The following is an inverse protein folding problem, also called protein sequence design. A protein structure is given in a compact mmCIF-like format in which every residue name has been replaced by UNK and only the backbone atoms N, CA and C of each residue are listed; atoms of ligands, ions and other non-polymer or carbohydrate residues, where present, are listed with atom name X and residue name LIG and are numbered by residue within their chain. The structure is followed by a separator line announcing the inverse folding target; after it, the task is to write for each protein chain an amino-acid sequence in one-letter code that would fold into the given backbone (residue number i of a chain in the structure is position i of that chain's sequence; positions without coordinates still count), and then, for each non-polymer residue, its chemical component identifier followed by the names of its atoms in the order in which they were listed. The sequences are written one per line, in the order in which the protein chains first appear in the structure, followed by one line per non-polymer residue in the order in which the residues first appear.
data_IF_129714638689
#
_entry.id   IF_129714638689
#
_cell.length_a   1.000
_cell.length_b   1.000
_cell.length_c   1.000
_cell.angle_alpha   90.00
_cell.angle_beta   90.00
_cell.angle_gamma   90.00
#
_symmetry.space_group_name_H-M   'P 1'
#
loop_
_entity.id
_entity.type
_entity.pdbx_description
1 polymer ?
#
# COMPACT_ATOMS: atom_id res chain seq x y z
N UNK A 1 10.92 -36.10 -0.64
CA UNK A 1 10.28 -35.17 -2.07
C UNK A 1 8.85 -35.74 -1.93
N UNK A 2 7.88 -34.97 -1.74
CA UNK A 2 6.52 -35.01 -1.64
C UNK A 2 5.88 -36.14 -2.95
N UNK A 3 5.11 -37.41 -2.81
CA UNK A 3 4.96 -37.92 -3.99
C UNK A 3 3.78 -36.77 -5.33
N UNK A 4 4.15 -36.50 -6.33
CA UNK A 4 3.86 -35.86 -7.63
C UNK A 4 2.41 -36.24 -8.03
N UNK A 5 2.61 -37.68 -7.62
CA UNK A 5 1.15 -38.18 -8.20
C UNK A 5 -0.82 -37.77 -7.72
N UNK A 6 -0.43 -36.97 -6.39
CA UNK A 6 -0.89 -36.41 -5.88
C UNK A 6 -2.02 -35.01 -5.58
N UNK A 7 -1.29 -34.43 -6.77
CA UNK A 7 -1.86 -33.24 -7.32
C UNK A 7 -3.43 -33.56 -8.10
N UNK A 8 -3.97 -33.45 -7.65
CA UNK A 8 -5.24 -33.95 -8.43
C UNK A 8 -5.74 -32.26 -8.02
N UNK A 9 -5.43 -31.88 -9.22
CA UNK A 9 -6.25 -30.26 -9.35
C UNK A 9 -7.51 -30.49 -10.37
N UNK A 10 -7.93 -30.57 -9.56
CA UNK A 10 -9.69 -31.05 -10.20
C UNK A 10 -10.10 -30.49 -11.26
N UNK A 11 -9.65 -30.93 -12.63
CA UNK A 11 -10.10 -30.27 -14.05
C UNK A 11 -11.21 -28.87 -14.00
N UNK A 12 -12.07 -29.57 -13.09
CA UNK A 12 -12.99 -28.79 -13.02
C UNK A 12 -12.72 -27.28 -12.50
N UNK A 13 -12.27 -26.92 -11.54
CA UNK A 13 -11.46 -25.52 -10.82
C UNK A 13 -11.41 -24.71 -12.33
N UNK A 14 -9.95 -25.35 -12.54
CA UNK A 14 -9.82 -24.29 -13.87
C UNK A 14 -10.57 -24.31 -15.01
N UNK A 15 -11.56 -25.21 -15.15
CA UNK A 15 -12.43 -25.02 -16.37
C UNK A 15 -13.77 -23.70 -15.84
N UNK A 16 -14.05 -23.69 -14.24
CA UNK A 16 -14.99 -22.73 -14.18
C UNK A 16 -14.24 -21.43 -14.10
N UNK A 17 -13.25 -21.15 -13.85
CA UNK A 17 -12.37 -20.00 -13.54
C UNK A 17 -12.47 -19.75 -15.61
N UNK A 18 -11.49 -20.48 -16.06
CA UNK A 18 -11.73 -20.05 -17.74
C UNK A 18 -12.92 -19.75 -18.41
N UNK A 19 -14.34 -20.01 -17.87
CA UNK A 19 -15.57 -20.18 -18.13
C UNK A 19 -15.92 -18.40 -17.94
N UNK A 20 -15.84 -18.37 -16.31
CA UNK A 20 -15.91 -17.27 -15.64
C UNK A 20 -15.47 -15.85 -16.50
N UNK A 21 -13.91 -15.84 -17.08
CA UNK A 21 -13.60 -15.21 -17.93
C UNK A 21 -13.51 -14.95 -19.17
N UNK A 22 -14.23 -15.81 -20.08
CA UNK A 22 -14.99 -15.46 -21.06
C UNK A 22 -16.07 -15.40 -20.83
N UNK A 23 -17.38 -15.28 -19.79
CA UNK A 23 -18.36 -14.90 -19.62
C UNK A 23 -18.28 -13.34 -19.05
N UNK A 24 -17.56 -13.07 -18.39
CA UNK A 24 -17.06 -11.59 -18.36
C UNK A 24 -16.33 -10.90 -19.44
N UNK A 25 -15.60 -11.53 -20.53
CA UNK A 25 -15.29 -10.87 -21.69
C UNK A 25 -16.74 -10.75 -22.85
N UNK A 26 -17.41 -12.03 -22.66
CA UNK A 26 -18.37 -11.56 -23.76
C UNK A 26 -19.60 -10.95 -23.25
N UNK A 27 -19.66 -10.54 -22.23
CA UNK A 27 -20.84 -9.62 -21.45
C UNK A 27 -20.17 -8.10 -21.80
N UNK A 28 -19.02 -7.75 -21.93
CA UNK A 28 -18.22 -6.48 -22.57
C UNK A 28 -18.50 -6.53 -23.96
N UNK A 29 -18.64 -6.99 -24.13
CA UNK A 29 -18.94 -7.05 -26.14
C UNK A 29 -20.50 -6.51 -26.30
N UNK A 30 -21.15 -6.98 -25.48
CA UNK A 30 -22.48 -6.01 -25.11
C UNK A 30 -22.87 -5.18 -25.13
N UNK A 31 -21.88 -4.32 -24.14
CA UNK A 31 -22.18 -2.77 -23.16
C UNK A 31 -21.87 -1.74 -24.27
N UNK A 32 -23.12 -1.04 -24.67
CA UNK A 32 -22.99 -0.24 -25.52
C UNK A 32 -22.99 1.50 -24.45
N UNK A 33 -23.09 2.35 -24.34
CA UNK A 33 -22.52 3.76 -24.06
C UNK A 33 -23.20 4.25 -22.43
N UNK A 34 -24.58 3.68 -22.24
CA UNK A 34 -25.03 3.54 -21.35
C UNK A 34 -25.26 2.31 -19.96
N UNK A 35 -24.09 1.29 -20.01
CA UNK A 35 -24.27 0.31 -18.90
C UNK A 35 -23.28 0.03 -18.13
N UNK A 36 -22.57 1.32 -17.35
CA UNK A 36 -22.00 1.80 -16.24
C UNK A 36 -22.23 0.71 -14.71
N UNK A 37 -23.71 0.62 -14.56
CA UNK A 37 -23.87 -0.32 -13.91
C UNK A 37 -24.08 -1.76 -14.37
N UNK A 38 -24.27 -2.22 -15.40
CA UNK A 38 -24.30 -3.39 -15.85
C UNK A 38 -22.74 -3.97 -15.84
N UNK A 39 -22.37 -2.99 -16.26
CA UNK A 39 -20.50 -3.10 -16.86
C UNK A 39 -20.16 -4.05 -15.15
N UNK A 40 -20.43 -2.96 -13.86
CA UNK A 40 -20.10 -3.11 -12.46
C UNK A 40 -20.97 -4.01 -11.83
N UNK A 41 -22.16 -4.96 -12.02
CA UNK A 41 -22.63 -5.93 -11.83
C UNK A 41 -22.05 -7.53 -11.94
N UNK A 42 -21.63 -7.24 -13.39
CA UNK A 42 -20.78 -8.34 -14.23
C UNK A 42 -19.41 -8.58 -13.47
N UNK A 43 -18.73 -7.64 -13.05
CA UNK A 43 -17.19 -7.64 -12.52
C UNK A 43 -17.44 -7.69 -10.86
N UNK A 44 -18.57 -7.63 -10.03
CA UNK A 44 -19.20 -7.75 -8.99
C UNK A 44 -19.37 -9.71 -9.01
N UNK A 45 -20.35 -9.57 -9.94
CA UNK A 45 -20.72 -11.32 -10.21
C UNK A 45 -19.34 -12.41 -10.10
N UNK A 46 -18.51 -11.95 -11.02
CA UNK A 46 -17.37 -12.67 -11.32
C UNK A 46 -15.91 -12.19 -9.81
N UNK A 47 -16.07 -11.06 -9.55
CA UNK A 47 -15.14 -11.29 -8.28
C UNK A 47 -15.80 -12.11 -7.04
N UNK A 48 -17.20 -11.97 -7.30
CA UNK A 48 -17.68 -12.82 -5.92
C UNK A 48 -18.07 -14.33 -6.27
N UNK A 49 -17.90 -14.80 -7.65
CA UNK A 49 -17.79 -16.24 -8.09
C UNK A 49 -16.26 -16.56 -7.93
N UNK A 50 -15.67 -16.25 -8.43
CA UNK A 50 -13.88 -16.44 -8.26
C UNK A 50 -13.57 -16.35 -6.87
N UNK A 51 -13.69 -15.67 -6.04
CA UNK A 51 -13.81 -15.62 -4.45
C UNK A 51 -14.04 -16.20 -3.71
N UNK A 52 -15.44 -16.84 -4.08
CA UNK A 52 -16.31 -17.96 -2.95
C UNK A 52 -15.75 -19.37 -3.39
N UNK A 53 -15.86 -19.66 -4.87
CA UNK A 53 -15.72 -21.16 -5.68
C UNK A 53 -13.46 -21.02 -5.65
N UNK A 54 -13.53 -20.42 -6.14
CA UNK A 54 -11.98 -20.32 -7.23
C UNK A 54 -11.16 -20.53 -6.15
N UNK A 55 -10.47 -19.31 -6.07
CA UNK A 55 -9.87 -18.69 -5.07
C UNK A 55 -9.47 -19.93 -3.27
N UNK A 56 -10.46 -19.94 -2.77
CA UNK A 56 -10.50 -20.85 -1.46
C UNK A 56 -9.61 -22.04 -2.21
N UNK A 57 -10.53 -22.52 -2.85
CA UNK A 57 -9.74 -23.50 -3.06
C UNK A 57 -7.81 -24.11 -3.88
N UNK A 58 -7.65 -22.51 -4.28
CA UNK A 58 -6.44 -22.95 -4.92
C UNK A 58 -5.42 -22.28 -3.75
N UNK A 59 -5.91 -21.30 -2.62
CA UNK A 59 -5.34 -20.80 -1.52
C UNK A 59 -5.03 -21.81 -0.72
N UNK A 60 -6.36 -22.95 -0.41
CA UNK A 60 -6.15 -23.86 0.71
C UNK A 60 -5.46 -25.14 0.28
N UNK A 61 -4.90 -25.28 -0.98
CA UNK A 61 -4.26 -26.43 -1.94
C UNK A 61 -2.83 -26.48 -0.66
N UNK A 62 -2.72 -25.93 0.23
CA UNK A 62 -1.65 -25.99 1.28
C UNK A 62 -0.36 -25.46 1.08
N UNK A 63 -0.02 -24.82 -0.35
CA UNK A 63 1.36 -24.80 -0.47
C UNK A 63 1.67 -23.46 -0.45
N UNK A 64 2.64 -23.64 0.44
CA UNK A 64 3.42 -21.54 0.37
C UNK A 64 3.55 -20.96 -1.00
N UNK A 65 3.79 -21.49 -1.90
CA UNK A 65 4.37 -20.76 -3.37
C UNK A 65 3.38 -20.84 -3.85
N UNK A 66 2.19 -21.43 -4.04
CA UNK A 66 1.38 -21.19 -4.65
C UNK A 66 0.45 -20.19 -4.57
N UNK A 67 0.47 -20.50 -3.13
CA UNK A 67 -0.21 -18.64 -2.86
C UNK A 67 0.14 -17.16 -2.71
N UNK A 68 1.27 -17.24 -2.78
CA UNK A 68 2.30 -16.24 -2.96
C UNK A 68 1.74 -15.63 -4.51
N UNK A 69 2.43 -17.04 -5.42
CA UNK A 69 1.96 -16.86 -7.19
C UNK A 69 0.84 -16.84 -7.38
N UNK A 70 -0.19 -16.91 -6.94
CA UNK A 70 -1.66 -16.27 -7.17
C UNK A 70 -1.94 -15.35 -7.08
N UNK A 71 -1.85 -14.64 -5.17
CA UNK A 71 -2.09 -13.21 -5.54
C UNK A 71 -0.86 -12.30 -5.89
N UNK A 72 0.41 -12.44 -5.81
CA UNK A 72 1.39 -11.67 -6.92
C UNK A 72 0.29 -11.88 -8.52
N UNK A 73 -0.24 -12.81 -9.34
CA UNK A 73 -0.42 -12.62 -10.64
C UNK A 73 -1.81 -11.85 -10.55
N UNK A 74 -2.60 -12.50 -9.63
CA UNK A 74 -3.92 -11.35 -9.08
C UNK A 74 -3.32 -9.75 -9.28
N UNK A 75 -2.72 -9.50 -8.13
CA UNK A 75 -2.38 -8.03 -8.73
C UNK A 75 -1.22 -7.52 -10.20
N UNK A 76 -0.70 -8.48 -10.71
CA UNK A 76 -0.30 -7.75 -11.65
C UNK A 76 -1.47 -7.64 -12.67
N UNK A 77 -2.24 -8.58 -12.82
CA UNK A 77 -3.37 -8.87 -13.79
C UNK A 77 -4.50 -7.50 -13.10
N UNK A 78 -4.93 -7.05 -12.14
CA UNK A 78 -5.13 -5.96 -11.87
C UNK A 78 -4.37 -4.95 -12.30
N UNK A 79 -2.83 -4.89 -11.79
CA UNK A 79 -2.38 -3.65 -12.68
C UNK A 79 -2.27 -2.96 -13.97
N UNK A 80 -2.37 -4.59 -14.57
CA UNK A 80 -2.08 -4.36 -16.29
C UNK A 80 -3.94 -4.09 -16.65
N UNK A 81 -4.92 -4.49 -15.91
CA UNK A 81 -6.45 -3.94 -16.39
C UNK A 81 -6.21 -2.79 -15.95
N UNK A 82 -5.84 -2.06 -14.77
CA UNK A 82 -5.98 -0.61 -14.68
C UNK A 82 -4.99 0.41 -15.38
N UNK A 83 -4.11 -0.28 -16.04
CA UNK A 83 -3.18 0.49 -16.48
C UNK A 83 -3.86 0.49 -18.02
N UNK A 84 -4.20 -0.53 -18.68
CA UNK A 84 -5.10 -0.74 -20.23
C UNK A 84 -6.25 0.84 -20.02
N UNK A 85 -7.39 0.39 -18.91
CA UNK A 85 -8.02 1.03 -18.77
C UNK A 85 -8.32 2.78 -18.76
N UNK A 86 -6.88 3.23 -17.63
CA UNK A 86 -6.74 4.33 -17.23
C UNK A 86 -5.16 5.21 -18.12
N UNK A 87 -4.74 4.34 -19.17
CA UNK A 87 -3.84 4.68 -20.27
C UNK A 87 -3.61 6.34 -19.94
N UNK A 88 -2.54 7.26 -19.73
CA UNK A 88 -1.97 7.68 -20.14
C UNK A 88 -1.76 9.29 -20.34
N UNK A 89 -2.36 10.12 -19.29
CA UNK A 89 -2.58 10.80 -19.00
C UNK A 89 -1.36 11.39 -17.90
N UNK A 90 -0.43 11.91 -18.05
CA UNK A 90 0.28 12.07 -17.05
C UNK A 90 -0.70 13.75 -16.36
N UNK A 91 -0.30 13.85 -14.90
CA UNK A 91 -1.11 14.93 -13.79
C UNK A 91 0.23 15.80 -14.21
N UNK A 92 -0.39 17.30 -14.28
CA UNK A 92 0.41 19.08 -14.77
C UNK A 92 1.63 18.49 -13.63
N UNK A 93 1.23 18.23 -12.34
CA UNK A 93 2.55 17.43 -11.66
C UNK A 93 3.29 16.75 -11.80
N UNK A 94 3.17 15.70 -12.66
CA UNK A 94 4.26 14.65 -13.10
C UNK A 94 5.53 15.32 -14.23
N UNK A 95 5.05 16.49 -14.56
CA UNK A 95 6.08 17.01 -15.44
C UNK A 95 7.22 17.99 -14.87
N UNK A 96 7.26 18.04 -13.63
CA UNK A 96 8.12 18.84 -12.92
C UNK A 96 9.18 16.77 -12.32
N UNK A 97 8.82 16.41 -12.30
CA UNK A 97 9.14 14.98 -12.19
C UNK A 97 10.16 14.43 -13.62
N UNK A 98 9.47 14.74 -14.05
CA UNK A 98 10.24 14.19 -15.67
C UNK A 98 11.41 15.15 -15.78
N UNK A 99 11.36 16.29 -15.70
CA UNK A 99 12.12 17.04 -15.60
C UNK A 99 13.46 16.82 -14.51
N UNK A 100 13.11 16.44 -13.20
CA UNK A 100 14.38 15.96 -12.53
C UNK A 100 14.65 14.80 -13.34
N UNK A 101 13.86 13.54 -13.88
CA UNK A 101 14.15 12.27 -14.45
C UNK A 101 15.32 12.74 -15.48
N UNK A 102 14.86 13.64 -16.08
CA UNK A 102 16.03 14.15 -17.80
C UNK A 102 17.36 14.46 -17.14
N UNK A 103 17.59 15.41 -16.25
CA UNK A 103 18.68 16.05 -15.31
C UNK A 103 19.42 14.41 -14.73
N UNK A 104 18.96 13.69 -14.22
CA UNK A 104 19.14 12.17 -13.50
C UNK A 104 20.03 11.84 -14.80
N UNK A 105 19.37 11.73 -15.61
CA UNK A 105 19.78 11.02 -17.10
C UNK A 105 20.85 11.34 -18.03
N UNK A 106 20.92 12.63 -17.45
CA UNK A 106 22.49 13.55 -17.31
C UNK A 106 23.52 14.18 -16.57
N UNK A 107 23.46 12.82 -15.23
CA UNK A 107 24.23 13.03 -14.53
C UNK A 107 24.05 13.87 -13.35
N UNK A 108 22.75 14.77 -13.30
CA UNK A 108 22.72 15.37 -12.55
C UNK A 108 21.76 15.18 -11.17
N UNK A 109 22.12 14.67 -9.89
CA UNK A 109 21.87 14.02 -8.97
C UNK A 109 20.91 15.23 -8.46
N UNK A 110 19.59 15.30 -8.78
CA UNK A 110 18.53 15.47 -8.26
C UNK A 110 18.37 17.51 -8.87
N UNK A 111 18.85 17.77 -9.84
CA UNK A 111 18.81 19.29 -10.35
C UNK A 111 17.41 19.25 -11.27
N UNK A 112 17.12 20.25 -10.60
CA UNK A 112 15.72 21.08 -11.31
C UNK A 112 16.28 21.82 -12.58
N UNK A 113 17.16 22.82 -12.49
CA UNK A 113 17.79 23.53 -13.10
C UNK A 113 19.21 23.05 -12.97
N UNK A 114 19.92 22.89 -14.13
CA UNK A 114 21.78 22.20 -14.37
C UNK A 114 22.60 23.59 -13.52
N UNK A 115 22.50 24.87 -13.16
CA UNK A 115 22.52 25.97 -13.26
C UNK A 115 22.73 25.97 -11.35
N UNK A 116 21.55 25.48 -10.88
CA UNK A 116 21.20 25.44 -9.60
C UNK A 116 21.89 24.48 -8.20
N UNK A 117 22.30 23.74 -9.10
CA UNK A 117 22.73 21.84 -8.49
C UNK A 117 21.33 21.32 -7.92
N UNK A 118 22.21 20.77 -6.94
CA UNK A 118 20.57 20.12 -6.39
C UNK A 118 19.81 20.41 -5.63
N UNK A 119 18.61 19.92 -5.85
CA UNK A 119 17.08 20.77 -4.99
C UNK A 119 16.42 19.76 -4.75
N UNK A 120 15.99 19.64 -3.61
CA UNK A 120 14.77 18.82 -3.05
C UNK A 120 13.42 19.21 -3.22
N UNK A 121 13.31 19.56 -5.37
CA UNK A 121 11.97 20.09 -5.15
C UNK A 121 10.91 18.70 -5.15
N UNK A 122 10.74 17.50 -5.08
CA UNK A 122 9.73 16.50 -5.73
C UNK A 122 9.25 16.25 -4.20
N UNK A 123 7.88 15.94 -3.99
CA UNK A 123 7.33 15.39 -3.11
C UNK A 123 8.09 14.60 -2.36
N UNK A 124 8.05 13.35 -3.38
CA UNK A 124 8.99 12.02 -3.14
C UNK A 124 10.07 11.98 -3.25
N UNK A 125 11.15 11.84 -2.28
CA UNK A 125 12.73 11.81 -2.53
C UNK A 125 12.71 9.92 -2.75
N UNK A 126 12.15 9.14 -2.25
CA UNK A 126 12.21 7.85 -2.02
C UNK A 126 11.52 7.34 -3.69
N UNK A 127 10.74 7.78 -4.44
CA UNK A 127 10.34 7.81 -6.05
C UNK A 127 11.37 8.22 -6.71
N UNK A 128 11.84 9.73 -6.56
CA UNK A 128 12.53 10.26 -7.31
C UNK A 128 14.11 9.78 -7.34
N UNK A 129 14.73 9.44 -5.99
CA UNK A 129 15.34 8.23 -6.03
C UNK A 129 15.24 7.19 -7.43
N UNK A 130 14.82 6.48 -6.64
CA UNK A 130 14.33 4.63 -7.87
C UNK A 130 14.06 5.47 -9.56
N UNK A 131 13.12 6.22 -9.68
CA UNK A 131 13.03 6.67 -10.70
C UNK A 131 14.42 7.37 -11.64
N UNK A 132 15.32 7.92 -10.76
CA UNK A 132 16.17 9.05 -11.00
C UNK A 132 17.33 7.91 -11.44
N UNK A 133 17.27 6.82 -10.45
CA UNK A 133 18.07 5.88 -10.78
C UNK A 133 18.27 5.18 -12.47
N UNK A 134 16.73 4.59 -12.39
CA UNK A 134 16.93 3.79 -13.96
C UNK A 134 16.64 4.76 -14.83
N UNK A 135 16.28 6.27 -14.89
CA UNK A 135 16.87 6.86 -15.94
C UNK A 135 18.24 7.13 -16.36
N UNK A 136 19.25 7.38 -15.47
CA UNK A 136 20.21 7.28 -15.13
C UNK A 136 20.90 5.65 -15.87
N UNK A 137 19.86 4.94 -16.01
CA UNK A 137 20.44 3.44 -16.82
C UNK A 137 19.81 3.31 -17.84
N UNK A 138 19.21 4.95 -18.45
CA UNK A 138 18.88 4.76 -19.86
C UNK A 138 17.31 4.68 -20.77
N UNK A 139 16.50 4.43 -19.11
CA UNK A 139 15.15 3.98 -19.31
C UNK A 139 14.69 5.52 -19.71
N UNK A 140 14.17 5.89 -20.58
CA UNK A 140 12.93 7.08 -20.76
C UNK A 140 12.15 7.78 -19.79
N UNK A 141 12.37 8.75 -19.25
CA UNK A 141 11.87 9.18 -18.01
C UNK A 141 9.98 9.15 -18.08
N UNK A 142 9.51 9.05 -19.23
CA UNK A 142 7.82 8.78 -19.13
C UNK A 142 8.01 7.14 -18.94
N UNK A 143 8.62 6.22 -19.53
CA UNK A 143 8.29 4.87 -19.22
C UNK A 143 9.12 4.65 -17.65
N UNK A 144 9.82 5.36 -16.77
CA UNK A 144 10.11 5.24 -15.44
C UNK A 144 8.76 5.66 -14.99
N UNK A 145 8.45 6.77 -14.66
CA UNK A 145 6.93 6.67 -14.03
C UNK A 145 5.74 5.99 -14.12
N UNK A 146 5.90 5.24 -15.50
CA UNK A 146 4.76 4.83 -15.73
C UNK A 146 4.68 3.09 -14.91
N UNK A 147 6.36 2.99 -15.35
CA UNK A 147 6.98 1.76 -14.53
C UNK A 147 6.94 1.65 -13.34
N UNK A 148 7.77 2.72 -12.44
CA UNK A 148 7.03 2.68 -11.14
C UNK A 148 5.63 2.88 -10.85
N UNK A 149 4.76 3.56 -11.68
CA UNK A 149 3.24 3.61 -11.23
C UNK A 149 2.85 2.18 -11.23
N UNK A 150 3.45 1.51 -12.08
CA UNK A 150 2.73 -0.20 -12.27
C UNK A 150 2.84 -1.06 -11.18
N UNK A 151 4.52 -1.08 -11.41
CA UNK A 151 5.30 -1.18 -9.94
C UNK A 151 4.30 -1.10 -8.45
N UNK A 152 4.05 -0.07 -8.47
CA UNK A 152 3.68 0.33 -6.98
C UNK A 152 2.34 -0.37 -7.05
N UNK A 153 1.31 -0.12 -8.02
CA UNK A 153 0.29 -1.11 -8.27
C UNK A 153 0.24 -2.12 -7.67
N UNK A 154 1.06 -2.79 -8.52
CA UNK A 154 1.03 -4.56 -8.25
C UNK A 154 1.62 -4.44 -6.81
N UNK A 155 2.52 -4.12 -5.77
CA UNK A 155 2.88 -3.71 -4.63
C UNK A 155 2.05 -4.03 -3.52
N UNK A 156 0.81 -2.38 -4.21
CA UNK A 156 -0.07 -2.22 -2.98
C UNK A 156 -1.07 -3.27 -3.62
N UNK A 157 -1.52 -4.05 -4.58
CA UNK A 157 -2.27 -4.87 -4.47
C UNK A 157 -2.22 -6.29 -3.91
N UNK A 158 -0.54 -6.79 -3.72
CA UNK A 158 -0.25 -7.69 -3.41
C UNK A 158 -0.12 -7.72 -1.67
N UNK A 159 0.39 -6.45 -1.26
CA UNK A 159 0.84 -6.30 0.15
C UNK A 159 -1.09 -6.09 0.93
N UNK A 160 -1.80 -5.56 0.34
CA UNK A 160 -3.18 -5.53 0.75
C UNK A 160 -4.03 -6.85 0.88
N UNK A 161 -3.80 -8.08 -0.45
CA UNK A 161 -4.20 -9.09 -0.09
C UNK A 161 -3.21 -10.08 0.82
N UNK A 162 -2.10 -9.57 1.22
CA UNK A 162 -1.68 -10.70 2.39
C UNK A 162 -2.54 -10.03 4.03
N UNK A 163 -2.56 -8.65 3.56
CA UNK A 163 -2.90 -7.93 4.88
C UNK A 163 -4.28 -8.29 5.39
N UNK A 164 -5.39 -8.35 4.10
CA UNK A 164 -6.67 -9.01 4.04
C UNK A 164 -6.75 -10.45 4.69
N UNK A 165 -6.06 -11.13 4.13
CA UNK A 165 -5.91 -12.63 4.52
C UNK A 165 -5.60 -12.80 5.55
N UNK A 166 -4.22 -12.21 6.47
CA UNK A 166 -4.28 -12.06 8.01
C UNK A 166 -4.85 -11.63 8.98
N UNK A 167 -5.94 -10.88 8.67
CA UNK A 167 -6.91 -10.24 9.29
C UNK A 167 -8.47 -10.85 8.91
N UNK A 168 -8.85 -11.70 7.60
CA UNK A 168 -10.03 -12.25 7.75
C UNK A 168 -9.79 -13.86 7.47
N UNK A 169 -10.46 -14.63 8.38
CA UNK A 169 -10.15 -16.03 8.22
C UNK A 169 -10.76 -16.68 6.88
N UNK A 170 -11.70 -16.06 6.62
CA UNK A 170 -12.97 -16.57 5.04
C UNK A 170 -11.56 -15.67 3.93
N UNK A 171 -11.03 -16.68 2.79
CA UNK A 171 -10.32 -16.22 2.07
C UNK A 171 -11.24 -15.17 0.28
N UNK A 172 -12.02 -15.95 0.66
CA UNK A 172 -13.14 -15.40 -0.28
C UNK A 172 -13.48 -14.42 0.00
N UNK A 173 -13.73 -13.78 1.21
CA UNK A 173 -13.72 -12.20 1.59
C UNK A 173 -12.43 -11.27 1.52
N UNK A 174 -11.37 -12.10 1.98
CA UNK A 174 -10.59 -11.03 1.38
C UNK A 174 -10.06 -10.63 -0.04
N UNK A 175 -10.77 -11.67 -0.77
CA UNK A 175 -10.59 -11.15 -2.15
C UNK A 175 -11.47 -10.48 -2.64
N UNK A 176 -12.94 -10.31 -2.02
CA UNK A 176 -13.79 -9.84 -2.32
C UNK A 176 -13.49 -8.49 -2.20
N UNK A 177 -13.11 -8.16 -0.88
CA UNK A 177 -12.51 -6.92 0.20
C UNK A 177 -11.83 -6.42 -0.98
N UNK A 178 -10.46 -7.01 -1.51
CA UNK A 178 -9.46 -6.21 -1.98
C UNK A 178 -10.08 -5.35 -3.32
N UNK A 179 -10.68 -6.69 -4.12
CA UNK A 179 -11.23 -6.47 -5.34
C UNK A 179 -12.21 -4.84 -4.90
N UNK A 180 -12.94 -4.60 -4.40
CA UNK A 180 -14.15 -3.37 -4.02
C UNK A 180 -12.80 -2.58 -3.37
N UNK A 181 -12.14 -3.02 -2.30
CA UNK A 181 -11.27 -2.14 -1.99
C UNK A 181 -10.24 -0.83 -2.65
N UNK A 182 -9.62 -1.70 -3.76
CA UNK A 182 -8.92 -1.05 -5.16
C UNK A 182 -9.77 0.04 -5.79
N UNK A 183 -10.63 -1.14 -6.31
CA UNK A 183 -11.39 -0.77 -7.38
C UNK A 183 -12.38 0.63 -7.02
N UNK A 184 -12.97 0.79 -6.27
CA UNK A 184 -13.77 1.92 -5.20
C UNK A 184 -13.06 2.92 -5.49
N UNK A 185 -11.80 2.99 -5.47
CA UNK A 185 -11.22 4.38 -5.15
C UNK A 185 -10.78 4.83 -6.80
N UNK A 186 -11.48 5.58 -7.49
CA UNK A 186 -11.51 6.30 -8.28
C UNK A 186 -10.37 6.96 -8.83
N UNK A 187 -10.28 8.15 -7.49
CA UNK A 187 -9.04 9.05 -7.25
C UNK A 187 -7.46 8.55 -7.51
N UNK A 188 -7.50 7.07 -6.46
CA UNK A 188 -6.49 6.19 -6.77
C UNK A 188 -5.78 5.89 -7.65
N UNK A 189 -6.76 5.29 -8.10
CA UNK A 189 -6.70 4.73 -9.74
C UNK A 189 -6.28 5.42 -10.86
N UNK A 190 -6.77 6.93 -10.90
CA UNK A 190 -6.18 8.09 -11.77
C UNK A 190 -4.59 8.60 -11.41
N UNK A 191 -4.63 8.53 -10.03
CA UNK A 191 -3.08 8.86 -9.18
C UNK A 191 -2.36 8.00 -9.59
N UNK A 192 -2.69 7.01 -9.93
CA UNK A 192 -1.65 5.40 -10.07
C UNK A 192 -0.59 5.37 -11.26
N UNK A 193 -2.05 6.02 -12.04
CA UNK A 193 -1.80 5.58 -14.01
C UNK A 193 -1.13 7.34 -14.26
N UNK A 194 -0.77 7.89 -13.43
CA UNK A 194 -0.63 9.76 -13.80
C UNK A 194 0.62 9.76 -13.37
N UNK A 195 1.74 8.80 -13.14
CA UNK A 195 3.13 9.07 -12.60
C UNK A 195 3.22 10.05 -11.65
N UNK A 196 2.46 9.94 -10.57
CA UNK A 196 2.70 10.54 -9.42
C UNK A 196 3.33 9.23 -8.47
N UNK A 197 3.89 9.86 -7.61
CA UNK A 197 4.49 8.98 -6.39
C UNK A 197 3.77 8.03 -5.99
N UNK A 198 2.60 8.48 -5.63
CA UNK A 198 1.43 7.83 -4.43
C UNK A 198 1.22 6.26 -4.49
N UNK A 199 1.22 5.47 -5.69
CA UNK A 199 1.56 4.22 -5.40
C UNK A 199 2.62 3.66 -4.95
N UNK A 200 3.96 4.21 -5.23
CA UNK A 200 4.76 3.50 -4.48
C UNK A 200 5.00 3.83 -2.86
N UNK A 201 4.71 4.72 -2.79
CA UNK A 201 4.46 5.87 -1.31
C UNK A 201 3.25 4.82 -0.65
N UNK A 202 1.92 4.20 -1.01
CA UNK A 202 0.94 3.85 -0.36
C UNK A 202 1.62 2.06 -0.36
N UNK A 203 3.18 1.18 -0.84
CA UNK A 203 3.28 0.18 -0.76
C UNK A 203 4.17 0.42 0.26
N UNK A 204 4.93 1.59 0.71
CA UNK A 204 5.74 1.69 1.38
C UNK A 204 4.90 1.67 3.02
N UNK A 205 4.00 2.18 3.01
CA UNK A 205 2.96 2.32 3.67
C UNK A 205 2.43 0.25 4.45
N UNK A 206 1.91 0.30 3.17
CA UNK A 206 1.06 -0.78 3.26
C UNK A 206 2.19 -2.17 3.73
N UNK A 207 3.67 -2.37 3.24
CA UNK A 207 4.81 -3.05 3.96
C UNK A 207 4.87 -2.37 5.43
N UNK A 208 4.67 -1.40 6.05
CA UNK A 208 4.95 -1.41 7.47
C UNK A 208 3.32 -2.44 7.63
N UNK A 209 2.51 -1.85 7.76
CA UNK A 209 1.07 -2.52 7.96
C UNK A 209 1.36 -4.06 8.30
N UNK A 210 2.09 -4.56 7.09
CA UNK A 210 2.04 -6.05 6.90
C UNK A 210 3.58 -6.58 8.08
N UNK A 211 4.39 -5.57 8.03
CA UNK A 211 5.10 -6.10 8.89
C UNK A 211 4.83 -5.61 10.85
N UNK A 212 3.90 -5.57 10.77
CA UNK A 212 3.26 -4.64 12.10
C UNK A 212 2.44 -5.90 12.78
N UNK A 213 1.87 -6.64 11.50
CA UNK A 213 0.59 -8.09 11.57
C UNK A 213 1.58 -9.14 12.07
N UNK A 214 2.58 -9.05 11.18
CA UNK A 214 3.79 -10.53 11.58
C UNK A 214 4.76 -10.02 12.46
N UNK A 215 4.34 -9.03 13.54
CA UNK A 215 5.07 -8.89 14.66
C UNK A 215 7.00 -8.24 14.61
N UNK A 216 7.13 -8.28 13.08
CA UNK A 216 8.54 -7.82 12.85
C UNK A 216 9.26 -6.31 13.31
N UNK A 217 9.30 -6.34 14.50
CA UNK A 217 9.22 -4.93 14.71
C UNK A 217 10.69 -3.78 14.07
N UNK A 218 11.58 -4.62 13.57
CA UNK A 218 12.55 -4.05 12.85
C UNK A 218 12.17 -3.74 11.30
N UNK A 219 11.30 -4.40 10.87
CA UNK A 219 11.31 -4.14 9.59
C UNK A 219 9.71 -3.28 9.30
N UNK A 220 8.82 -3.36 10.25
CA UNK A 220 8.02 -2.14 10.14
C UNK A 220 8.31 -0.79 10.62
N UNK A 221 9.49 -1.02 11.59
CA UNK A 221 10.10 0.66 12.05
C UNK A 221 10.85 1.25 10.59
N UNK A 222 11.47 0.16 10.45
CA UNK A 222 12.41 0.66 8.78
C UNK A 222 11.72 1.11 7.57
N UNK A 223 10.58 0.30 7.33
CA UNK A 223 9.05 0.93 6.40
C UNK A 223 8.88 1.95 6.89
N UNK A 224 8.24 2.53 8.08
CA UNK A 224 7.43 4.00 8.53
C UNK A 224 8.65 4.77 8.52
N UNK A 225 10.12 4.51 8.76
CA UNK A 225 10.86 5.81 8.73
C UNK A 225 11.55 5.86 7.28
N UNK A 226 11.30 5.16 5.98
CA UNK A 226 11.38 5.16 5.01
C UNK A 226 10.50 5.80 3.81
N UNK A 227 8.75 5.67 4.59
CA UNK A 227 7.81 6.15 3.95
C UNK A 227 7.77 7.28 5.12
N UNK A 228 8.19 7.89 5.91
CA UNK A 228 8.64 9.38 6.45
C UNK A 228 9.11 10.06 5.43
N UNK A 229 10.81 9.57 4.89
CA UNK A 229 11.40 9.97 4.19
C UNK A 229 10.98 9.92 2.38
N UNK A 230 10.12 9.19 2.30
CA UNK A 230 9.19 9.66 1.26
C UNK A 230 8.43 10.25 0.70
N UNK A 231 7.60 10.42 2.03
CA UNK A 231 6.52 11.99 2.31
C UNK A 231 6.52 11.90 3.42
N UNK A 232 5.56 13.43 3.46
CA UNK A 232 5.95 13.66 5.11
C UNK A 232 3.95 13.18 5.47
N UNK A 233 3.31 12.90 4.30
CA UNK A 233 1.86 12.49 4.71
C UNK A 233 1.78 11.45 5.70
N UNK A 234 2.82 10.39 5.86
CA UNK A 234 3.16 9.42 6.48
C UNK A 234 3.05 9.37 7.64
N UNK A 235 3.81 10.99 8.30
CA UNK A 235 3.77 11.35 9.90
C UNK A 235 2.45 10.64 10.79
N UNK A 236 1.60 11.20 9.98
CA UNK A 236 0.28 10.72 11.04
C UNK A 236 0.42 9.01 11.20
N UNK A 237 0.11 8.47 10.04
CA UNK A 237 0.08 6.99 10.19
C UNK A 237 1.36 5.88 11.04
N UNK A 238 2.56 7.01 10.80
CA UNK A 238 3.55 6.31 11.81
C UNK A 238 3.10 6.89 13.47
N UNK A 239 2.97 7.42 13.55
CA UNK A 239 2.67 8.04 15.13
C UNK A 239 1.72 7.31 15.58
N UNK A 240 0.08 6.74 14.91
CA UNK A 240 -0.63 5.79 14.89
C UNK A 240 -0.18 4.30 15.45
N UNK A 241 0.74 3.81 14.23
CA UNK A 241 1.22 2.63 14.25
C UNK A 241 1.96 2.23 15.16
N UNK A 242 2.94 3.35 15.18
CA UNK A 242 4.15 3.44 16.21
C UNK A 242 3.65 3.55 17.49
N UNK A 243 2.48 4.33 17.69
CA UNK A 243 1.79 4.37 19.11
C UNK A 243 1.41 2.99 19.69
N UNK A 244 0.76 2.37 18.70
CA UNK A 244 -0.54 1.29 18.58
C UNK A 244 0.81 0.37 19.09
N UNK A 245 2.38 -0.02 18.87
CA UNK A 245 3.04 -0.28 18.87
C UNK A 245 3.52 -0.36 20.23
N UNK A 246 4.16 0.68 20.66
CA UNK A 246 4.29 0.80 21.91
C UNK A 246 3.55 0.40 22.87
N UNK A 247 2.50 1.25 23.01
CA UNK A 247 1.10 0.70 23.81
C UNK A 247 1.32 -0.63 24.11
N UNK A 248 1.47 -1.44 23.26
CA UNK A 248 1.24 -3.21 22.87
C UNK A 248 2.15 -3.62 23.85
N UNK A 249 3.35 -2.84 23.87
CA UNK A 249 4.44 -3.58 24.29
C UNK A 249 5.47 -2.40 25.83
N UNK A 250 4.13 -1.75 26.37
CA UNK A 250 4.38 -0.67 27.58
C UNK A 250 4.54 -0.97 28.40
N UNK A 251 4.94 -2.63 29.05
CA UNK A 251 5.05 -3.30 30.08
C UNK A 251 6.74 -3.31 29.74
N UNK A 252 6.90 -4.24 28.72
CA UNK A 252 8.48 -3.82 28.00
C UNK A 252 8.91 -2.94 28.50
N UNK A 253 8.92 -1.83 27.76
CA UNK A 253 9.42 -0.36 27.74
C UNK A 253 9.44 -0.12 29.35
N UNK A 254 8.26 0.27 30.16
CA UNK A 254 8.45 0.44 31.49
C UNK A 254 9.47 -0.12 32.32
N UNK A 255 9.47 -1.62 32.42
CA UNK A 255 10.33 -2.44 33.01
C UNK A 255 12.30 -2.25 32.77
N UNK A 256 11.94 -2.71 31.70
CA UNK A 256 13.52 -2.30 30.71
C UNK A 256 13.95 -0.86 30.39
N UNK A 257 13.17 0.14 30.14
CA UNK A 257 13.42 0.82 29.80
C UNK A 257 14.37 1.18 28.48
N UNK A 258 15.29 1.90 28.31
CA UNK A 258 16.34 1.83 27.04
C UNK A 258 16.47 0.69 26.63
N UNK A 259 16.58 -0.16 27.82
CA UNK A 259 17.39 -1.22 27.59
C UNK A 259 16.67 -2.30 26.35
N UNK A 260 14.75 -1.96 26.43
CA UNK A 260 14.46 -3.14 25.97
C UNK A 260 14.60 -3.26 24.70
N UNK A 261 14.33 -4.19 24.06
CA UNK A 261 14.75 -4.64 23.05
C UNK A 261 13.75 -3.91 21.74
N UNK A 262 11.97 -3.26 22.25
CA UNK A 262 10.72 -2.22 21.92
C UNK A 262 11.74 -1.45 21.53
N UNK A 263 12.28 -0.46 22.43
CA UNK A 263 13.11 0.90 22.23
C UNK A 263 14.37 1.18 21.47
N UNK A 264 14.98 -0.41 21.62
CA UNK A 264 16.36 -0.65 21.19
C UNK A 264 15.68 -0.29 18.98
N UNK A 265 14.87 -1.09 18.84
CA UNK A 265 13.95 -1.44 17.61
C UNK A 265 13.91 0.11 16.98
N UNK A 266 12.64 0.45 18.21
CA UNK A 266 12.61 2.10 17.69
C UNK A 266 13.67 2.77 16.90
N UNK A 267 14.85 2.82 18.03
CA UNK A 267 15.80 3.69 18.07
C UNK A 267 16.49 3.32 16.53
N UNK A 268 17.31 2.36 16.58
CA UNK A 268 17.86 1.42 15.30
C UNK A 268 16.76 2.23 14.15
N UNK A 269 15.95 1.32 13.91
CA UNK A 269 14.88 1.24 12.56
C UNK A 269 14.12 2.34 12.19
N UNK A 270 13.48 2.99 13.36
CA UNK A 270 12.71 4.45 13.37
C UNK A 270 13.66 5.05 13.15
N UNK A 271 14.61 5.98 14.44
CA UNK A 271 14.90 7.23 14.58
C UNK A 271 15.74 7.52 14.04
N UNK A 272 16.98 6.75 13.96
CA UNK A 272 18.53 6.76 13.02
C UNK A 272 18.49 6.88 11.70
N UNK A 273 17.66 5.98 11.04
CA UNK A 273 17.12 6.89 9.65
C UNK A 273 16.97 7.74 9.35
N UNK A 274 15.72 8.41 10.32
CA UNK A 274 15.48 9.71 10.13
C UNK A 274 16.51 10.73 10.26
N UNK A 275 16.76 10.31 11.19
CA UNK A 275 17.68 11.69 11.96
C UNK A 275 19.01 11.79 10.43
N UNK A 276 19.86 10.57 9.86
CA UNK A 276 20.42 10.64 9.05
C UNK A 276 20.39 10.95 7.83
N UNK A 277 18.80 10.99 7.46
CA UNK A 277 17.69 11.36 6.34
C UNK A 277 17.71 13.22 6.08
N UNK A 278 17.57 13.49 8.06
CA UNK A 278 17.70 14.89 8.10
C UNK A 278 18.84 15.68 7.85
N UNK A 279 20.10 14.95 8.64
CA UNK A 279 21.39 15.31 8.20
C UNK A 279 22.02 15.36 6.41
N UNK A 280 21.80 14.10 5.78
CA UNK A 280 22.04 14.52 4.51
C UNK A 280 21.16 15.50 4.00
N UNK A 281 19.62 15.63 3.65
CA UNK A 281 19.13 16.33 2.95
C UNK A 281 19.50 17.96 3.18
N UNK A 282 19.38 18.15 4.81
CA UNK A 282 19.83 19.32 4.99
C UNK A 282 21.49 19.65 4.34
N UNK A 283 22.21 19.22 4.49
CA UNK A 283 23.77 18.80 3.82
C UNK A 283 23.92 19.07 2.48
N UNK A 284 22.87 18.68 1.69
CA UNK A 284 23.08 18.58 0.00
C UNK A 284 22.19 19.72 -0.50
N UNK A 285 20.68 20.07 0.52
CA UNK A 285 19.78 20.77 -0.24
C UNK A 285 19.56 22.21 0.17
N UNK A 286 20.60 21.93 2.16
CA UNK A 286 20.04 22.85 2.42
C UNK A 286 18.71 23.09 3.21
N UNK A 287 17.79 22.01 3.36
CA UNK A 287 16.64 21.63 3.87
C UNK A 287 16.07 20.79 4.22
N UNK A 288 15.83 19.51 4.87
CA UNK A 288 15.32 18.40 4.60
C UNK A 288 13.83 18.22 4.39
N UNK A 289 13.09 19.02 4.12
CA UNK A 289 11.62 19.89 3.80
C UNK A 289 11.60 19.82 2.05
N UNK A 290 11.21 18.93 1.67
CA UNK A 290 10.82 19.67 -0.10
C UNK A 290 10.21 20.93 -0.39
N UNK A 291 10.98 21.61 -1.40
CA UNK A 291 10.63 22.99 -1.77
C UNK A 291 9.07 22.62 -2.06
N UNK A 292 8.07 21.87 -2.63
CA UNK A 292 7.12 21.43 -2.65
C UNK A 292 6.29 21.36 -1.50
N UNK A 293 6.72 20.98 -0.29
CA UNK A 293 6.21 21.37 0.88
C UNK A 293 5.92 22.93 1.55
N UNK A 294 7.19 23.34 1.36
CA UNK A 294 7.20 24.85 1.89
C UNK A 294 6.59 25.38 0.99
N UNK A 295 6.19 25.61 -1.00
CA UNK A 295 5.45 26.16 -1.40
C UNK A 295 3.95 25.83 -0.66
N UNK A 296 3.24 24.90 -0.40
CA UNK A 296 2.26 24.66 0.04
C UNK A 296 1.83 25.16 1.58
N UNK A 297 2.81 24.97 2.49
CA UNK A 297 2.67 25.73 3.49
C UNK A 297 2.60 27.38 3.55
N UNK A 298 3.43 27.80 2.64
CA UNK A 298 3.81 29.28 2.51
C UNK A 298 3.17 30.25 1.64
N UNK A 299 2.97 29.83 0.55
CA UNK A 299 2.16 30.72 -0.99
C UNK A 299 0.91 29.86 -1.13
N UNK A 300 0.11 28.71 -0.55
CA UNK A 300 -1.12 28.17 -0.94
C UNK A 300 -1.84 28.37 0.39
N UNK A 301 -2.34 29.54 0.19
CA UNK A 301 -3.56 29.50 1.79
C UNK A 301 -4.56 28.31 1.95
N UNK A 302 -4.42 27.21 2.72
CA UNK A 302 -5.33 25.91 2.88
C UNK A 302 -6.25 26.39 2.17
N UNK A 303 -6.85 25.12 0.99
CA UNK A 303 -8.18 25.78 0.90
C UNK A 303 -9.56 25.37 1.42
N UNK A 304 -9.48 24.77 2.82
CA UNK A 304 -10.11 24.62 3.85
C UNK A 304 -9.62 25.29 4.95
N UNK A 305 -10.84 25.66 5.48
CA UNK A 305 -10.69 26.30 6.88
C UNK A 305 -10.53 25.21 7.89
N UNK A 306 -10.48 23.84 7.47
CA UNK A 306 -10.36 22.95 8.39
C UNK A 306 -8.90 21.89 8.50
N UNK A 307 -8.96 21.57 10.09
CA UNK A 307 -7.92 21.25 10.53
C UNK A 307 -7.82 19.74 9.44
N UNK A 308 -8.43 19.16 8.86
CA UNK A 308 -8.82 17.49 8.28
C UNK A 308 -10.02 18.24 7.04
N UNK A 309 -9.06 18.40 5.83
CA UNK A 309 -9.86 18.86 4.44
C UNK A 309 -10.55 17.82 3.89
N UNK A 310 -9.70 16.64 4.08
CA UNK A 310 -10.25 15.21 3.33
C UNK A 310 -11.26 14.61 4.25
N UNK A 311 -11.62 14.89 5.44
CA UNK A 311 -12.81 14.73 6.17
C UNK A 311 -14.01 15.53 4.96
N UNK A 312 -13.93 16.60 4.73
CA UNK A 312 -14.31 17.10 4.16
C UNK A 312 -15.13 16.53 2.81
N UNK A 313 -15.09 15.69 2.09
CA UNK A 313 -15.00 14.93 1.20
C UNK A 313 -16.35 13.92 2.07
N UNK A 314 -15.83 13.40 2.95
CA UNK A 314 -16.78 12.52 3.59
C UNK A 314 -17.87 13.15 4.25
N UNK A 315 -17.78 14.56 4.32
CA UNK A 315 -18.58 14.95 5.56
C UNK A 315 -20.09 15.49 4.74
N UNK A 316 -19.33 15.89 3.48
CA UNK A 316 -20.21 16.97 2.40
C UNK A 316 -21.00 16.42 1.36
N UNK A 317 -21.22 14.73 1.44
CA UNK A 317 -21.62 14.44 0.19
C UNK A 317 -22.63 13.23 1.22
N UNK A 318 -24.34 13.36 0.89
CA UNK A 318 -24.90 12.05 1.77
C UNK A 318 -24.63 10.80 2.17
N UNK A 319 -24.81 10.45 0.73
CA UNK A 319 -24.10 8.84 0.92
C UNK A 319 -21.90 8.37 1.79
N UNK A 320 -21.49 9.63 1.46
CA UNK A 320 -20.11 9.43 2.10
C UNK A 320 -20.24 9.60 3.72
N UNK A 321 -21.08 10.46 4.09
CA UNK A 321 -21.39 10.80 5.47
C UNK A 321 -21.54 10.24 5.82
N UNK A 322 -22.75 9.10 5.48
CA UNK A 322 -23.82 8.10 6.07
C UNK A 322 -22.38 6.89 6.27
N UNK A 323 -21.64 6.62 5.32
CA UNK A 323 -20.45 5.62 5.51
C UNK A 323 -19.49 5.95 6.49
N UNK A 324 -19.22 7.34 6.79
CA UNK A 324 -18.26 7.24 7.53
C UNK A 324 -18.52 7.20 8.54
N UNK A 325 -19.69 7.93 9.63
CA UNK A 325 -20.63 7.52 10.50
C UNK A 325 -20.83 6.43 11.13
N UNK A 326 -20.88 5.37 9.89
CA UNK A 326 -21.11 3.70 10.33
C UNK A 326 -19.66 3.12 10.57
N UNK A 327 -18.69 3.74 9.90
CA UNK A 327 -17.55 3.11 9.69
C UNK A 327 -16.87 3.78 11.58
N UNK A 328 -17.34 4.44 11.55
CA UNK A 328 -16.68 5.88 12.88
C UNK A 328 -17.81 4.94 14.12
N UNK A 329 -19.04 4.41 14.25
CA UNK A 329 -19.34 3.69 15.15
C UNK A 329 -18.89 2.37 14.88
N UNK A 330 -18.78 1.64 13.81
CA UNK A 330 -18.66 -0.24 13.67
C UNK A 330 -16.73 -0.14 14.43
N UNK A 331 -15.97 0.44 14.11
CA UNK A 331 -14.85 0.48 14.32
C UNK A 331 -14.08 0.63 15.81
N UNK A 332 -15.03 2.07 16.07
CA UNK A 332 -14.92 1.56 17.92
C UNK A 332 -15.52 1.02 18.82
N UNK A 333 -16.80 0.41 18.27
CA UNK A 333 -17.17 -0.71 18.94
C UNK A 333 -16.91 -1.84 18.73
N UNK A 334 -16.08 -2.34 17.82
CA UNK A 334 -15.39 -3.40 17.50
C UNK A 334 -14.14 -3.57 18.08
N UNK A 335 -13.69 -2.55 18.35
CA UNK A 335 -12.34 -2.31 19.18
C UNK A 335 -12.66 -2.88 20.62
N UNK A 336 -13.91 -1.91 21.01
CA UNK A 336 -14.43 -2.29 21.98
C UNK A 336 -14.77 -3.24 22.83
N UNK A 337 -15.41 -4.11 21.97
CA UNK A 337 -15.83 -5.23 22.21
C UNK A 337 -14.80 -6.56 22.11
N UNK A 338 -13.83 -6.06 21.58
CA UNK A 338 -12.27 -7.02 21.45
C UNK A 338 -11.80 -6.64 22.73
N UNK A 339 -11.63 -5.53 23.28
CA UNK A 339 -10.92 -5.03 24.64
C UNK A 339 -11.74 -5.65 25.76
N UNK A 340 -12.80 -5.89 25.70
CA UNK A 340 -14.03 -6.15 26.82
C UNK A 340 -13.63 -7.54 27.23
N UNK A 341 -13.61 -8.41 25.47
CA UNK A 341 -13.29 -9.43 25.63
C UNK A 341 -11.99 -9.69 25.89
N UNK A 342 -11.26 -8.93 26.23
CA UNK A 342 -9.63 -9.24 26.31
C UNK A 342 -9.80 -9.20 28.42
N UNK A 343 -10.88 -8.44 28.49
CA UNK A 343 -10.71 -8.19 30.44
C UNK A 343 -11.22 -9.01 30.97
N UNK A 344 -11.98 -10.41 30.04
CA UNK A 344 -12.05 -11.57 30.60
C UNK A 344 -10.81 -12.86 30.24
N UNK A 345 -9.89 -12.73 29.43
CA UNK A 345 -8.82 -13.12 29.05
C UNK A 345 -7.23 -13.07 29.48
N UNK A 346 -7.18 -14.48 30.12
CA UNK A 346 -6.14 -14.39 31.29
C UNK A 346 -4.66 -14.85 30.06
N UNK A 347 -4.75 -14.24 29.06
CA UNK A 347 -3.48 -14.16 28.65
C UNK A 347 -3.74 -13.95 27.25
N UNK A 348 -3.08 -12.60 26.81
CA UNK A 348 -2.25 -12.88 25.18
C UNK A 348 -1.13 -13.73 25.30
N UNK A 349 -0.68 -14.33 26.17
CA UNK A 349 0.33 -15.65 25.79
C UNK A 349 -0.51 -16.93 25.01
N UNK A 350 -1.86 -16.83 24.83
CA UNK A 350 -2.01 -17.69 24.59
C UNK A 350 -2.67 -17.57 22.90
N UNK A 351 -2.58 -16.40 22.15
CA UNK A 351 -2.88 -16.25 20.75
C UNK A 351 -1.16 -16.12 20.66
N UNK A 352 -0.04 -15.93 21.09
CA UNK A 352 0.93 -16.36 20.71
C UNK A 352 2.12 -17.62 20.70
N UNK A 353 1.64 -18.36 20.48
CA UNK A 353 2.48 -19.95 20.18
C UNK A 353 2.58 -20.16 18.90
N UNK A 354 1.02 -19.86 17.82
CA UNK A 354 0.85 -19.79 16.99
C UNK A 354 1.84 -18.63 16.21
N UNK A 355 2.08 -17.95 16.34
CA UNK A 355 2.83 -16.48 16.08
C UNK A 355 3.92 -16.28 16.52
N UNK A 356 4.99 -16.92 17.09
CA UNK A 356 6.82 -16.25 17.35
C UNK A 356 7.05 -17.95 16.93
N UNK A 357 6.93 -19.05 17.08
CA UNK A 357 7.33 -20.08 16.89
C UNK A 357 7.84 -21.07 16.26
N UNK A 358 8.34 -19.97 14.55
CA UNK A 358 8.91 -20.66 13.52
C UNK A 358 10.20 -19.74 12.69
N UNK A 359 11.47 -19.82 13.22
CA UNK A 359 12.59 -19.07 13.43
C UNK A 359 13.20 -19.70 12.02
N UNK A 360 12.37 -20.46 11.54
CA UNK A 360 12.60 -21.27 9.89
C UNK A 360 11.76 -20.54 8.82
N UNK A 361 11.24 -19.23 8.92
CA UNK A 361 10.06 -18.26 8.39
C UNK A 361 11.15 -16.97 7.94
N UNK A 362 12.46 -17.83 7.71
CA UNK A 362 13.13 -16.22 7.43
C UNK A 362 13.56 -15.88 5.96
N UNK A 363 13.28 -16.91 5.44
CA UNK A 363 13.55 -16.66 3.83
C UNK A 363 12.03 -17.40 3.77
#
# INVERSE_FOLDING_TARGET
MPNISEIRTHPKTLLLATSMLILGWWLRSFSGPLNLLGEFFVYAVVAFSFGFFVYPQVVDAGRKWIRVTTDLTLSLLFAYVVFHEYSGIFYDDAGFILRYLDNFAKGCFYCYNLSDGAVFGTSSFIYGLLGGFLAWLGVKPELVLHGLGFTGLVADGYLLLLILRKLIRQPGWSFVIWVTAISTSKTYLEVATSGMESPVHFALILAAFWFFLRGNARLMWLMMAVSVISKLDAVPIVLVLGGLHLLRHRNEVREAGLESKTVKDVLIFGVIPVICWIVFATWLFGSPLPQSAYAKIYFHSHPSDHWFPFLKHYTDGGIRYTMFCIFGMVVPLHIWINLRRQKGWQGWNELAPGLCADPLLLL
#
